data_IF_035119497525
#
_entry.id   IF_035119497525
#
_cell.length_a   1.000
_cell.length_b   1.000
_cell.length_c   1.000
_cell.angle_alpha   90.00
_cell.angle_beta   90.00
_cell.angle_gamma   90.00
#
_symmetry.space_group_name_H-M   'P 1'
#
loop_
_entity.id
_entity.type
_entity.pdbx_description
1 polymer ?
#
# COMPACT_ATOMS: atom_id res chain seq x y z
N UNK A 1 -15.97 -9.54 -10.51
CA UNK A 1 -15.93 -8.23 -9.58
C UNK A 1 -15.01 -8.70 -9.01
N UNK A 2 -14.29 -7.37 -9.46
CA UNK A 2 -12.83 -6.61 -8.91
C UNK A 2 -13.44 -6.08 -7.98
N UNK A 3 -12.65 -6.50 -6.58
CA UNK A 3 -12.80 -5.59 -4.94
C UNK A 3 -12.60 -4.13 -5.52
N UNK A 4 -13.28 -3.18 -5.32
CA UNK A 4 -12.96 -1.84 -5.92
C UNK A 4 -12.23 -1.19 -4.74
N UNK A 5 -11.31 -1.49 -3.86
CA UNK A 5 -10.78 -0.93 -2.70
C UNK A 5 -9.07 -0.89 -3.02
N UNK A 6 -9.23 0.49 -2.15
CA UNK A 6 -7.46 0.89 -2.95
C UNK A 6 -6.55 0.07 -2.10
N UNK A 7 -6.79 -0.87 -1.17
CA UNK A 7 -6.09 -2.06 -0.80
C UNK A 7 -5.92 -3.37 -1.90
N UNK A 8 -6.98 -3.46 -2.72
CA UNK A 8 -6.79 -4.32 -3.19
C UNK A 8 -5.72 -4.27 -4.79
N UNK A 9 -6.08 -2.58 -5.04
CA UNK A 9 -5.42 -2.08 -6.31
C UNK A 9 -3.80 -2.33 -5.56
N UNK A 10 -3.28 -1.58 -4.71
CA UNK A 10 -2.23 -1.50 -3.52
C UNK A 10 -1.09 -2.95 -3.59
N UNK A 11 -1.70 -4.09 -3.22
CA UNK A 11 -1.98 -5.78 -3.20
C UNK A 11 -1.68 -5.86 -4.58
N UNK A 12 -2.29 -5.55 -5.94
CA UNK A 12 -2.36 -6.07 -7.08
C UNK A 12 -0.74 -5.59 -7.64
N UNK A 13 -0.70 -4.04 -7.50
CA UNK A 13 0.63 -3.54 -7.96
C UNK A 13 1.61 -3.93 -7.17
N UNK A 14 1.58 -4.19 -5.75
CA UNK A 14 2.98 -5.11 -5.03
C UNK A 14 3.23 -6.18 -5.23
N UNK A 15 2.35 -6.93 -5.69
CA UNK A 15 2.42 -8.90 -5.88
C UNK A 15 2.99 -8.69 -7.65
N UNK A 16 3.15 -7.84 -8.35
CA UNK A 16 3.56 -7.65 -9.58
C UNK A 16 5.56 -7.16 -9.57
N UNK A 17 5.82 -6.49 -8.33
CA UNK A 17 6.75 -6.41 -7.97
C UNK A 17 7.10 -7.51 -6.96
N UNK A 18 6.70 -8.71 -6.79
CA UNK A 18 7.21 -10.01 -6.01
C UNK A 18 6.75 -9.61 -4.64
N UNK A 19 6.47 -8.60 -4.05
CA UNK A 19 5.87 -8.90 -2.16
C UNK A 19 4.97 -9.62 -2.03
N UNK A 20 4.84 -10.49 -0.92
CA UNK A 20 3.52 -10.80 -0.22
C UNK A 20 2.63 -9.82 -0.04
N UNK A 21 1.49 -10.23 -0.30
CA UNK A 21 0.67 -9.51 -0.11
C UNK A 21 0.13 -9.36 1.58
N UNK A 22 0.23 -9.90 2.52
CA UNK A 22 0.30 -10.24 4.38
C UNK A 22 1.62 -8.91 4.36
N UNK A 23 2.27 -8.65 4.31
CA UNK A 23 3.43 -7.62 4.25
C UNK A 23 2.78 -6.42 3.81
N UNK A 24 2.69 -6.14 2.26
CA UNK A 24 1.88 -5.49 2.16
C UNK A 24 0.89 -4.40 2.67
N UNK A 25 -0.33 -5.63 3.04
CA UNK A 25 -1.58 -4.85 3.95
C UNK A 25 -0.96 -4.62 5.38
N UNK A 26 -0.07 -4.87 6.00
CA UNK A 26 0.51 -4.20 7.04
C UNK A 26 1.39 -3.05 7.02
N UNK A 27 1.87 -3.04 6.13
CA UNK A 27 2.70 -1.10 5.72
C UNK A 27 1.40 -1.01 5.34
N UNK A 28 1.07 -1.11 4.32
CA UNK A 28 -0.61 0.01 4.29
C UNK A 28 -1.54 0.39 5.72
N UNK A 29 -1.81 -0.79 6.47
CA UNK A 29 -2.17 -0.09 7.53
C UNK A 29 -1.47 0.87 8.37
N UNK A 30 -0.33 0.32 8.68
CA UNK A 30 0.95 1.43 9.53
C UNK A 30 0.78 2.79 8.75
N UNK A 31 0.90 2.81 7.29
CA UNK A 31 1.07 3.92 6.54
C UNK A 31 -0.06 5.23 7.05
N UNK A 32 -1.62 4.22 7.11
CA UNK A 32 -2.61 4.68 7.27
C UNK A 32 -3.07 5.67 8.77
N UNK A 33 -2.46 4.43 9.14
CA UNK A 33 -2.36 4.83 10.69
C UNK A 33 -1.43 6.19 10.96
N UNK A 34 -0.50 6.28 10.74
CA UNK A 34 0.24 7.70 10.30
C UNK A 34 -0.41 8.62 9.98
N UNK A 35 -1.34 8.32 8.96
CA UNK A 35 -1.83 9.62 7.89
C UNK A 35 -3.16 9.39 8.52
N UNK A 36 -3.57 9.88 9.94
CA UNK A 36 -5.15 10.00 10.22
C UNK A 36 -6.15 8.82 9.15
N UNK A 37 -5.49 7.91 8.87
CA UNK A 37 -6.41 6.82 8.34
C UNK A 37 -6.59 7.09 6.70
N UNK A 38 -7.86 7.24 5.93
CA UNK A 38 -8.30 7.03 4.74
C UNK A 38 -7.84 7.75 4.56
N UNK A 39 -7.33 9.41 5.09
CA UNK A 39 -6.93 10.46 4.28
C UNK A 39 -5.53 9.96 3.92
N UNK A 40 -4.71 9.34 4.21
CA UNK A 40 -3.32 8.66 4.09
C UNK A 40 -3.41 8.13 2.57
N UNK A 41 -4.56 7.85 1.69
CA UNK A 41 -4.09 7.20 0.60
C UNK A 41 -3.78 8.07 -0.46
N UNK A 42 -3.97 9.24 -0.75
CA UNK A 42 -3.32 10.07 -2.23
C UNK A 42 -1.93 10.14 -1.85
N UNK A 43 -1.10 9.80 -0.66
CA UNK A 43 0.51 9.85 -0.26
C UNK A 43 0.72 8.81 -0.50
N UNK A 44 -0.11 7.78 -0.29
CA UNK A 44 0.39 6.30 -0.55
C UNK A 44 0.40 5.66 -2.04
N UNK A 45 -0.90 6.34 -2.43
CA UNK A 45 -0.77 6.48 -3.88
C UNK A 45 -0.12 7.09 -4.91
N UNK A 46 0.36 7.97 -4.60
CA UNK A 46 1.26 9.30 -5.10
C UNK A 46 2.65 8.49 -5.62
N UNK A 47 3.70 9.08 -6.74
CA UNK A 47 4.40 8.82 -7.21
C UNK A 47 4.12 7.10 -7.25
N UNK A 48 3.72 6.46 -7.80
CA UNK A 48 3.22 4.65 -7.96
C UNK A 48 3.81 4.09 -7.10
N UNK A 49 2.90 4.21 -5.96
CA UNK A 49 3.32 3.64 -4.44
C UNK A 49 4.58 3.96 -4.15
N UNK A 50 5.71 4.73 -3.94
CA UNK A 50 6.73 4.96 -3.88
C UNK A 50 7.12 4.95 -2.50
N UNK A 51 6.33 5.10 -2.02
CA UNK A 51 6.50 5.34 -0.09
C UNK A 51 6.27 4.12 0.12
N UNK A 52 5.32 3.56 -0.20
CA UNK A 52 4.82 1.79 0.10
C UNK A 52 5.94 0.98 -0.05
N UNK A 53 6.25 1.61 -1.17
CA UNK A 53 7.95 0.44 -1.98
C UNK A 53 9.23 0.75 -1.18
N UNK A 54 9.20 2.24 -0.82
CA UNK A 54 10.54 2.54 0.44
C UNK A 54 9.90 1.82 1.23
N UNK A 55 8.86 1.72 2.39
CA UNK A 55 8.65 1.28 2.94
C UNK A 55 9.05 -0.11 3.32
N UNK A 56 8.18 -1.05 2.41
CA UNK A 56 8.77 -2.57 2.00
C UNK A 56 9.89 -2.87 2.30
N UNK A 57 11.01 -2.04 1.42
CA UNK A 57 12.14 -2.18 1.39
C UNK A 57 13.12 -2.33 2.63
N UNK A 58 12.50 -1.33 3.37
CA UNK A 58 13.04 -0.81 4.73
C UNK A 58 12.49 -1.93 5.88
N UNK A 59 11.34 -2.60 5.92
CA UNK A 59 11.10 -3.52 6.71
C UNK A 59 11.70 -5.09 6.86
#
# INVERSE_FOLDING_TARGET
MVGNTRMDAALDAMRQLGFEETLVRETVQELLDVYEGIQGWPFIEEASYKLLIETLLCA
#
